data_IF_642108296300
#
_entry.id   IF_642108296300
#
_cell.length_a   1.000
_cell.length_b   1.000
_cell.length_c   1.000
_cell.angle_alpha   90.00
_cell.angle_beta   90.00
_cell.angle_gamma   90.00
#
_symmetry.space_group_name_H-M   'P 1'
#
loop_
_entity.id
_entity.type
_entity.pdbx_description
1 polymer ?
#
# COMPACT_ATOMS: atom_id res chain seq x y z
N UNK A 1 -35.24 -5.29 20.52
CA UNK A 1 -35.37 -5.72 21.71
C UNK A 1 -35.04 -6.69 21.81
N UNK A 2 -34.46 -6.61 22.88
CA UNK A 2 -34.11 -8.11 23.74
C UNK A 2 -33.11 -9.53 23.26
N UNK A 3 -31.75 -9.30 23.66
CA UNK A 3 -31.10 -10.89 23.63
C UNK A 3 -32.28 -11.76 24.32
N UNK A 4 -31.64 -13.10 23.72
CA UNK A 4 -31.80 -14.53 24.73
C UNK A 4 -30.67 -15.37 24.89
N UNK A 5 -29.83 -15.46 25.22
CA UNK A 5 -28.77 -16.54 25.26
C UNK A 5 -29.91 -17.89 26.08
N UNK A 6 -28.99 -19.00 25.56
CA UNK A 6 -29.68 -20.58 25.80
C UNK A 6 -28.30 -20.78 25.72
N UNK A 7 -27.87 -21.34 26.83
CA UNK A 7 -26.31 -22.02 28.01
C UNK A 7 -27.33 -23.10 27.68
N UNK A 8 -26.65 -24.28 27.39
CA UNK A 8 -26.88 -25.93 27.61
C UNK A 8 -25.75 -26.77 27.57
N UNK A 9 -24.96 -27.21 28.66
CA UNK A 9 -24.74 -28.19 29.18
C UNK A 9 -25.06 -29.23 29.52
N UNK A 10 -24.61 -30.34 28.91
CA UNK A 10 -24.96 -31.72 28.96
C UNK A 10 -23.96 -33.03 29.10
N UNK A 11 -23.62 -33.19 30.19
CA UNK A 11 -22.51 -34.21 30.58
C UNK A 11 -23.20 -35.22 30.76
N UNK A 12 -22.87 -36.43 30.50
CA UNK A 12 -23.31 -37.58 30.90
C UNK A 12 -21.80 -38.35 30.43
N UNK A 13 -21.84 -39.51 31.30
CA UNK A 13 -20.51 -39.76 32.02
C UNK A 13 -20.92 -42.11 31.84
N UNK A 14 -19.59 -42.19 31.94
CA UNK A 14 -19.33 -43.79 31.33
C UNK A 14 -19.99 -44.66 30.37
N UNK A 15 -19.09 -45.90 30.43
CA UNK A 15 -18.32 -46.74 31.08
C UNK A 15 -17.10 -47.31 30.23
N UNK A 16 -15.95 -48.09 30.98
CA UNK A 16 -15.56 -49.47 30.07
C UNK A 16 -14.18 -49.56 30.11
N UNK A 17 -13.55 -49.66 31.52
CA UNK A 17 -12.59 -51.07 31.09
C UNK A 17 -10.74 -50.54 31.47
N UNK A 18 -10.39 -51.12 32.36
CA UNK A 18 -8.73 -50.93 32.58
C UNK A 18 -7.67 -51.90 31.62
N UNK A 19 -6.88 -51.37 30.87
CA UNK A 19 -6.12 -52.61 30.44
C UNK A 19 -4.94 -51.49 29.88
N UNK A 20 -3.67 -52.18 30.47
CA UNK A 20 -2.46 -51.41 30.09
C UNK A 20 -1.82 -51.42 28.74
N UNK A 21 -1.05 -50.59 28.60
CA UNK A 21 0.00 -51.07 27.27
C UNK A 21 -0.61 -50.48 26.47
N UNK A 22 -0.13 -48.84 25.83
CA UNK A 22 0.29 -48.37 24.52
C UNK A 22 0.69 -47.31 24.41
N UNK A 23 1.40 -47.37 23.96
CA UNK A 23 2.64 -46.09 23.12
C UNK A 23 2.22 -44.87 23.66
N UNK A 24 3.08 -43.87 23.72
CA UNK A 24 3.41 -42.64 24.57
C UNK A 24 3.08 -41.80 23.19
N UNK A 25 1.78 -40.96 23.55
CA UNK A 25 1.39 -40.32 22.00
C UNK A 25 1.82 -39.36 21.93
N UNK A 26 2.58 -39.14 20.93
CA UNK A 26 2.52 -38.57 20.22
C UNK A 26 1.91 -36.89 20.56
N UNK A 27 2.66 -35.64 21.05
CA UNK A 27 1.83 -34.90 21.61
C UNK A 27 0.73 -34.20 19.74
N UNK A 28 -0.29 -33.83 20.36
CA UNK A 28 -1.12 -33.33 19.19
C UNK A 28 -0.56 -32.17 19.03
N UNK A 29 -0.22 -31.73 17.53
CA UNK A 29 0.19 -30.00 17.05
C UNK A 29 -0.70 -29.43 18.16
N UNK A 30 0.21 -28.37 18.11
CA UNK A 30 -0.28 -26.96 18.69
C UNK A 30 -1.12 -26.44 17.50
N UNK A 31 -2.54 -26.05 18.65
CA UNK A 31 -3.25 -25.29 17.84
C UNK A 31 -2.74 -24.37 16.84
N UNK A 32 -2.93 -24.06 15.67
CA UNK A 32 -2.27 -22.74 15.00
C UNK A 32 -2.52 -21.56 16.13
N UNK A 33 -1.77 -20.87 16.38
CA UNK A 33 -1.77 -19.61 17.29
C UNK A 33 -2.72 -18.21 16.39
N UNK A 34 -3.85 -18.42 17.47
CA UNK A 34 -4.58 -17.43 16.73
C UNK A 34 -4.20 -16.06 16.49
N UNK A 35 -4.12 -16.05 15.14
CA UNK A 35 -3.75 -15.08 14.17
C UNK A 35 -4.21 -13.48 15.50
N UNK A 36 -2.82 -12.41 16.08
CA UNK A 36 -3.58 -11.61 16.82
C UNK A 36 -4.19 -10.80 15.94
N UNK A 37 -5.78 -10.10 16.85
CA UNK A 37 -6.02 -9.27 15.87
C UNK A 37 -5.55 -7.82 15.49
N UNK A 38 -5.34 -7.23 14.06
CA UNK A 38 -4.92 -6.58 13.51
C UNK A 38 -5.54 -5.32 14.34
N UNK A 39 -5.05 -5.00 15.22
CA UNK A 39 -5.45 -3.07 15.51
C UNK A 39 -5.99 -2.43 14.48
N UNK A 40 -7.41 -2.11 14.47
CA UNK A 40 -8.24 -1.16 13.39
C UNK A 40 -7.44 0.39 13.42
N UNK A 41 -7.33 0.38 12.10
CA UNK A 41 -6.77 2.01 12.37
C UNK A 41 -6.94 3.53 12.86
N UNK A 42 -6.43 3.79 13.24
CA UNK A 42 -7.10 4.99 14.35
C UNK A 42 -7.94 6.24 13.70
N UNK A 43 -8.46 7.28 13.89
CA UNK A 43 -9.22 8.49 13.09
C UNK A 43 -8.29 9.29 12.22
N UNK A 44 -6.94 9.27 12.91
CA UNK A 44 -6.02 10.09 12.53
C UNK A 44 -5.10 8.93 10.99
N UNK A 45 -4.97 7.96 11.03
CA UNK A 45 -4.40 7.03 10.09
C UNK A 45 -5.78 6.94 8.69
N UNK A 46 -7.00 6.84 9.05
CA UNK A 46 -8.28 6.97 8.77
C UNK A 46 -8.42 8.12 7.68
N UNK A 47 -7.85 9.54 8.54
CA UNK A 47 -8.13 10.99 8.08
C UNK A 47 -6.91 10.59 6.61
N UNK A 48 -5.76 10.43 6.96
CA UNK A 48 -4.12 10.32 6.39
C UNK A 48 -4.96 9.51 4.97
N UNK A 49 -5.16 8.16 5.13
CA UNK A 49 -5.84 7.51 4.05
C UNK A 49 -7.02 8.32 3.17
N UNK A 50 -7.94 8.76 3.84
CA UNK A 50 -8.75 9.84 2.78
C UNK A 50 -8.13 10.59 2.28
N UNK A 51 -6.84 11.17 2.41
CA UNK A 51 -6.29 12.47 2.12
C UNK A 51 -5.06 12.01 0.40
N UNK A 52 -5.02 10.48 0.94
CA UNK A 52 -4.22 9.66 -0.14
C UNK A 52 -4.66 9.21 -1.22
N UNK A 53 -5.83 8.82 -1.28
CA UNK A 53 -7.28 8.46 -1.80
C UNK A 53 -7.30 9.90 -2.80
N UNK A 54 -7.63 10.60 -2.06
CA UNK A 54 -8.21 11.54 -3.08
C UNK A 54 -6.92 12.56 -3.79
N UNK A 55 -5.63 12.57 -3.08
CA UNK A 55 -4.62 12.87 -4.14
C UNK A 55 -3.84 12.39 -4.82
N UNK A 56 -4.84 10.87 -4.93
CA UNK A 56 -4.37 9.51 -5.47
C UNK A 56 -5.02 9.87 -6.93
N UNK A 57 -6.34 10.24 -6.58
CA UNK A 57 -7.44 10.70 -7.68
C UNK A 57 -6.98 11.86 -8.58
N UNK A 58 -6.57 12.75 -7.90
CA UNK A 58 -5.84 14.08 -8.63
C UNK A 58 -4.90 13.63 -9.77
N UNK A 59 -4.40 12.61 -9.03
CA UNK A 59 -2.40 12.12 -9.51
C UNK A 59 -2.67 11.62 -10.88
N UNK A 60 -3.81 10.55 -10.45
CA UNK A 60 -4.13 9.78 -11.55
C UNK A 60 -5.11 10.19 -12.89
N UNK A 61 -6.24 11.70 -12.64
CA UNK A 61 -6.55 12.28 -13.64
C UNK A 61 -5.24 13.32 -14.00
N UNK A 62 -4.29 13.84 -13.72
CA UNK A 62 -2.87 14.44 -14.15
C UNK A 62 -2.59 13.80 -15.14
N UNK A 63 -2.65 11.98 -14.93
CA UNK A 63 -1.48 11.23 -15.67
C UNK A 63 -2.37 10.90 -16.98
N UNK A 64 -3.85 11.10 -16.94
CA UNK A 64 -4.81 10.65 -17.97
C UNK A 64 -4.33 11.91 -19.17
N UNK A 65 -4.31 12.96 -18.17
CA UNK A 65 -4.06 13.88 -19.51
C UNK A 65 -2.49 14.62 -19.78
N UNK A 66 -1.56 14.08 -19.17
CA UNK A 66 -0.21 14.32 -19.46
C UNK A 66 0.18 13.18 -20.40
N UNK A 67 -0.46 11.89 -20.15
CA UNK A 67 0.01 10.79 -20.98
C UNK A 67 0.23 11.20 -22.54
N UNK A 68 -1.06 11.77 -23.07
CA UNK A 68 -1.40 11.47 -24.71
C UNK A 68 -0.78 13.03 -25.49
N UNK A 69 -0.15 13.88 -24.41
CA UNK A 69 0.63 15.04 -24.42
C UNK A 69 2.11 14.74 -24.30
N UNK A 70 2.81 13.82 -23.41
CA UNK A 70 3.85 13.56 -23.17
C UNK A 70 4.11 12.31 -25.09
N UNK A 71 3.39 11.85 -25.37
CA UNK A 71 2.70 10.71 -26.55
C UNK A 71 2.81 11.68 -27.72
N UNK A 72 2.14 12.52 -27.89
CA UNK A 72 2.12 13.74 -29.16
C UNK A 72 3.94 14.01 -29.00
N UNK A 73 4.40 15.11 -27.91
CA UNK A 73 5.85 15.52 -27.86
C UNK A 73 6.97 14.20 -28.22
N UNK A 74 6.88 12.83 -28.09
CA UNK A 74 7.35 11.68 -28.51
C UNK A 74 7.40 11.52 -30.24
N UNK A 75 6.03 11.65 -30.39
CA UNK A 75 5.75 11.60 -31.67
C UNK A 75 6.08 12.64 -33.17
N UNK A 76 6.42 13.61 -32.07
CA UNK A 76 7.06 14.88 -33.08
C UNK A 76 8.41 14.68 -33.47
N UNK A 77 8.40 14.60 -34.78
CA UNK A 77 9.90 14.36 -35.40
C UNK A 77 10.77 15.89 -35.64
N UNK A 78 9.94 17.15 -35.16
CA UNK A 78 10.98 17.90 -35.54
C UNK A 78 11.54 18.48 -34.39
N UNK A 79 11.67 17.03 -33.09
CA UNK A 79 12.35 17.93 -32.22
C UNK A 79 13.62 16.62 -32.03
N UNK A 80 14.23 17.28 -31.25
CA UNK A 80 15.30 16.48 -30.86
C UNK A 80 15.02 15.72 -29.49
N UNK A 81 15.92 14.43 -29.51
CA UNK A 81 15.61 13.77 -28.19
C UNK A 81 15.84 14.59 -26.98
N UNK A 82 16.60 15.22 -26.99
CA UNK A 82 16.92 16.59 -25.84
C UNK A 82 15.76 17.29 -25.78
N UNK A 83 15.19 18.02 -26.79
CA UNK A 83 13.93 18.54 -26.61
C UNK A 83 12.88 17.85 -26.24
N UNK A 84 12.45 16.78 -26.49
CA UNK A 84 11.69 15.80 -26.19
C UNK A 84 11.78 15.73 -25.12
N UNK A 85 12.56 15.39 -23.94
CA UNK A 85 12.94 15.23 -22.57
C UNK A 85 12.71 16.33 -21.82
N UNK A 86 13.08 17.67 -22.55
CA UNK A 86 12.91 18.99 -21.62
C UNK A 86 11.12 19.32 -21.82
N UNK A 87 10.76 19.03 -22.98
CA UNK A 87 9.36 19.47 -22.82
C UNK A 87 8.24 18.56 -22.18
N UNK A 88 8.99 16.89 -21.89
CA UNK A 88 8.12 16.55 -20.89
C UNK A 88 8.20 16.93 -19.99
N UNK A 89 9.21 16.79 -19.37
CA UNK A 89 9.95 17.24 -17.92
C UNK A 89 9.55 18.82 -17.47
N UNK A 90 8.69 19.86 -18.16
CA UNK A 90 8.45 20.83 -18.02
C UNK A 90 6.58 20.59 -17.99
N UNK A 91 6.49 19.83 -18.84
CA UNK A 91 5.09 19.42 -18.60
C UNK A 91 4.75 19.09 -17.65
N UNK A 92 5.80 18.00 -16.60
CA UNK A 92 5.42 17.45 -15.77
C UNK A 92 5.64 18.52 -14.27
N UNK A 93 6.65 19.46 -14.42
CA UNK A 93 6.27 20.52 -13.97
C UNK A 93 5.49 21.50 -13.44
N UNK A 94 4.87 21.34 -14.74
CA UNK A 94 3.34 22.06 -14.34
C UNK A 94 2.31 21.57 -13.72
N UNK A 95 2.64 20.10 -13.31
CA UNK A 95 1.99 19.31 -12.49
C UNK A 95 2.22 18.77 -10.77
N UNK A 96 3.28 19.62 -10.67
CA UNK A 96 4.69 19.86 -9.24
C UNK A 96 3.13 20.11 -7.99
N UNK A 97 2.65 20.78 -8.19
CA UNK A 97 1.61 20.66 -6.83
C UNK A 97 0.87 19.95 -6.48
N UNK A 98 0.19 18.78 -7.30
CA UNK A 98 -0.49 17.57 -7.12
C UNK A 98 0.24 16.40 -6.94
N UNK A 99 1.95 16.32 -7.46
CA UNK A 99 2.93 15.30 -6.87
C UNK A 99 3.44 15.71 -5.59
N UNK A 100 3.64 17.16 -5.06
CA UNK A 100 3.72 17.35 -3.93
C UNK A 100 3.13 17.20 -2.56
N UNK A 101 1.90 17.18 -3.28
CA UNK A 101 0.23 16.75 -2.14
C UNK A 101 0.61 15.23 -1.96
N UNK A 102 0.23 14.33 -3.25
CA UNK A 102 0.44 12.78 -3.19
C UNK A 102 1.39 12.53 -2.23
N UNK A 103 2.76 12.84 -2.21
CA UNK A 103 3.99 12.75 -1.43
C UNK A 103 3.64 12.85 -0.41
N UNK A 104 3.17 14.46 -0.19
CA UNK A 104 3.07 14.54 1.74
C UNK A 104 2.23 13.74 2.31
N UNK A 105 0.87 13.28 1.66
CA UNK A 105 0.35 12.08 2.24
C UNK A 105 0.50 10.76 2.15
N UNK A 106 1.41 10.37 0.87
CA UNK A 106 2.20 9.61 1.97
C UNK A 106 3.13 9.31 2.76
N UNK A 107 3.82 10.43 2.93
CA UNK A 107 5.00 10.75 4.03
C UNK A 107 4.41 11.11 5.43
N UNK A 108 2.38 11.46 5.64
CA UNK A 108 1.87 11.27 6.84
C UNK A 108 2.09 10.20 7.46
N UNK A 109 1.08 9.49 6.09
CA UNK A 109 1.03 7.96 6.80
C UNK A 109 2.72 6.95 7.26
N UNK A 110 3.43 7.24 6.57
CA UNK A 110 4.70 6.36 6.77
C UNK A 110 5.15 7.26 8.29
N UNK A 111 4.59 8.23 8.81
CA UNK A 111 5.35 9.14 10.15
C UNK A 111 4.37 8.01 11.03
N UNK A 112 3.06 7.89 10.74
CA UNK A 112 2.57 7.52 11.58
C UNK A 112 2.45 5.74 11.99
N UNK A 113 2.61 4.97 10.74
CA UNK A 113 3.33 4.03 10.83
C UNK A 113 4.71 3.52 11.53
N UNK A 114 5.36 4.12 10.65
CA UNK A 114 6.68 4.30 12.04
C UNK A 114 6.75 4.75 14.08
N UNK A 115 5.78 5.60 13.84
CA UNK A 115 5.19 5.76 15.38
C UNK A 115 4.66 4.85 16.03
N UNK A 116 3.98 3.66 15.71
CA UNK A 116 3.26 2.81 15.31
C UNK A 116 4.30 1.32 15.78
N UNK A 117 5.15 1.49 14.98
CA UNK A 117 6.24 -0.02 14.74
C UNK A 117 7.54 0.78 15.63
N UNK A 118 7.37 1.40 16.20
CA UNK A 118 8.22 2.11 17.08
C UNK A 118 9.79 2.26 16.14
N UNK A 119 9.77 2.49 15.02
CA UNK A 119 10.93 3.46 14.50
C UNK A 119 11.12 4.63 14.83
N UNK A 120 12.29 5.39 14.41
CA UNK A 120 12.64 6.64 14.53
C UNK A 120 11.40 7.76 13.30
N UNK A 121 11.39 9.00 13.51
CA UNK A 121 11.07 9.91 12.05
C UNK A 121 11.72 10.04 11.13
N UNK A 122 12.89 9.86 11.54
CA UNK A 122 14.34 9.99 10.55
C UNK A 122 14.42 8.83 10.00
N UNK A 123 13.93 7.47 10.27
CA UNK A 123 13.71 6.57 9.38
C UNK A 123 12.82 6.31 8.85
N UNK A 124 11.59 7.04 9.01
CA UNK A 124 10.49 7.02 8.29
C UNK A 124 10.43 7.56 7.61
N UNK A 125 10.72 9.30 7.78
CA UNK A 125 10.99 10.12 6.16
C UNK A 125 12.28 9.62 5.33
N UNK A 126 13.32 8.93 5.44
CA UNK A 126 14.03 7.98 4.90
C UNK A 126 12.93 7.34 3.66
N UNK A 127 12.13 6.63 4.85
CA UNK A 127 11.78 5.54 3.52
C UNK A 127 10.65 5.83 2.58
N UNK A 128 9.86 7.15 3.18
CA UNK A 128 8.90 8.22 2.48
C UNK A 128 9.83 9.11 1.35
N UNK A 129 11.18 9.27 1.46
CA UNK A 129 11.53 9.91 0.26
C UNK A 129 11.88 9.34 -0.82
N UNK A 130 12.41 7.48 -0.19
CA UNK A 130 13.06 7.00 -1.31
C UNK A 130 12.05 6.17 -2.04
N UNK A 131 10.63 6.03 -1.62
CA UNK A 131 9.61 5.96 -2.43
C UNK A 131 9.20 6.92 -3.10
N UNK A 132 9.10 8.23 -2.60
CA UNK A 132 8.75 9.48 -4.04
C UNK A 132 9.65 9.57 -4.81
N UNK A 133 11.10 9.00 -4.69
CA UNK A 133 11.98 9.38 -5.05
C UNK A 133 11.68 8.28 -6.60
N UNK A 134 11.15 7.24 -5.93
CA UNK A 134 10.81 6.02 -6.76
C UNK A 134 9.68 5.98 -8.06
N UNK A 135 8.74 6.36 -7.09
CA UNK A 135 7.20 6.88 -7.67
C UNK A 135 7.59 7.98 -9.28
N UNK A 136 8.27 8.86 -8.38
CA UNK A 136 8.57 10.09 -9.52
C UNK A 136 9.19 9.73 -10.87
N UNK A 137 10.65 8.83 -10.53
CA UNK A 137 11.47 8.59 -11.69
C UNK A 137 10.85 7.16 -12.36
N UNK A 138 10.11 6.36 -11.69
CA UNK A 138 9.12 5.31 -12.62
C UNK A 138 8.51 6.63 -13.44
N UNK A 139 7.15 7.16 -12.78
CA UNK A 139 6.56 8.16 -13.83
C UNK A 139 7.20 8.63 -15.24
N UNK A 140 8.29 9.35 -14.56
CA UNK A 140 9.30 10.24 -15.72
C UNK A 140 9.49 9.07 -16.58
N UNK A 141 10.39 8.14 -16.38
CA UNK A 141 10.79 7.05 -17.65
C UNK A 141 9.56 6.63 -18.11
N UNK A 142 8.79 5.95 -17.24
CA UNK A 142 7.22 5.71 -18.42
C UNK A 142 6.82 6.74 -19.40
N UNK A 143 6.86 7.95 -19.15
CA UNK A 143 6.47 9.17 -19.64
C UNK A 143 7.51 9.59 -20.90
N UNK A 144 8.84 9.10 -21.00
CA UNK A 144 10.10 9.79 -21.36
C UNK A 144 10.06 8.14 -22.36
N UNK A 145 9.70 6.93 -21.85
CA UNK A 145 9.91 5.85 -22.60
C UNK A 145 8.64 5.42 -23.72
N UNK A 146 7.40 5.60 -22.58
CA UNK A 146 6.28 5.16 -23.62
C UNK A 146 6.29 3.75 -23.39
N UNK A 147 7.32 3.13 -22.65
CA UNK A 147 6.60 1.93 -22.06
C UNK A 147 5.58 1.64 -20.57
N UNK A 148 4.63 1.08 -21.16
CA UNK A 148 3.60 0.81 -20.31
C UNK A 148 3.89 -0.71 -19.11
N UNK A 149 4.11 -0.41 -17.74
CA UNK A 149 5.06 -1.47 -17.15
C UNK A 149 4.29 -2.67 -17.49
N UNK A 150 2.63 -3.24 -18.50
CA UNK A 150 2.16 -4.23 -18.44
C UNK A 150 2.48 -4.38 -19.92
N UNK A 151 3.43 -3.91 -20.59
CA UNK A 151 3.41 -4.34 -22.16
C UNK A 151 4.87 -5.33 -22.40
N UNK A 152 5.52 -5.64 -21.12
CA UNK A 152 6.77 -6.34 -21.02
C UNK A 152 6.45 -7.42 -20.78
N UNK A 153 6.28 -8.83 -21.08
CA UNK A 153 5.62 -10.44 -20.65
C UNK A 153 5.10 -10.99 -19.87
#
# INVERSE_FOLDING_TARGET
MSLRLVLAASTLLALAGPAFAQQAPVAPPAPPAAAAPVPAPSPEEQAVMARIEAAGEALGTVMEDLEPRAAAIRADAGLSAADKETRIRALIAEHQPVLDEFSSALQALMLIKAASEGATPEEAAQAAAAVSMMVSSQIARGLITGEDPDEGE
#
